data_IF_336988853971
#
_entry.id   IF_336988853971
#
_cell.length_a   1.000
_cell.length_b   1.000
_cell.length_c   1.000
_cell.angle_alpha   90.00
_cell.angle_beta   90.00
_cell.angle_gamma   90.00
#
_symmetry.space_group_name_H-M   'P 1'
#
loop_
_entity.id
_entity.type
_entity.pdbx_description
1 polymer ?
#
# COMPACT_ATOMS: atom_id res chain seq x y z
N UNK A 1 26.82 -21.95 -14.44
CA UNK A 1 25.36 -21.94 -14.24
C UNK A 1 24.33 -21.34 -15.93
N UNK A 2 23.68 -22.45 -16.51
CA UNK A 2 22.96 -21.78 -17.68
C UNK A 2 21.69 -20.79 -17.01
N UNK A 3 21.36 -19.85 -17.84
CA UNK A 3 20.37 -18.88 -17.88
C UNK A 3 18.70 -20.26 -17.32
N UNK A 4 18.51 -21.18 -17.58
CA UNK A 4 17.55 -22.00 -17.77
C UNK A 4 17.87 -22.70 -15.81
N UNK A 5 18.80 -22.80 -15.40
CA UNK A 5 19.16 -23.48 -14.00
C UNK A 5 18.67 -22.14 -13.28
N UNK A 6 18.95 -21.15 -13.56
CA UNK A 6 17.82 -20.27 -12.69
C UNK A 6 16.38 -19.84 -12.96
N UNK A 7 15.68 -20.86 -13.81
CA UNK A 7 14.15 -20.40 -13.43
C UNK A 7 13.58 -21.73 -12.45
N UNK A 8 14.54 -22.70 -11.82
CA UNK A 8 14.64 -23.67 -10.56
C UNK A 8 14.39 -23.00 -9.43
N UNK A 9 14.86 -21.82 -9.02
CA UNK A 9 14.30 -21.22 -8.34
C UNK A 9 12.87 -20.73 -8.02
N UNK A 10 12.01 -21.97 -8.52
CA UNK A 10 10.64 -21.35 -8.66
C UNK A 10 9.91 -20.73 -7.18
N UNK A 11 9.74 -19.42 -7.29
CA UNK A 11 8.79 -19.66 -6.33
C UNK A 11 7.70 -20.40 -6.50
N UNK A 12 7.19 -21.26 -5.69
CA UNK A 12 5.89 -22.07 -5.37
C UNK A 12 4.76 -22.03 -5.80
N UNK A 13 4.03 -20.66 -6.18
CA UNK A 13 2.99 -20.01 -7.00
C UNK A 13 3.86 -18.56 -8.07
N UNK A 14 3.43 -18.55 -8.69
CA UNK A 14 3.47 -17.51 -10.26
C UNK A 14 2.79 -16.07 -9.88
N UNK A 15 3.14 -15.54 -10.23
CA UNK A 15 2.53 -13.91 -10.02
C UNK A 15 1.01 -13.44 -10.72
N UNK A 16 1.10 -14.45 -11.39
CA UNK A 16 -0.58 -14.54 -12.22
C UNK A 16 -1.44 -15.16 -10.85
N UNK A 17 -1.02 -16.53 -10.54
CA UNK A 17 -1.94 -17.36 -9.72
C UNK A 17 -1.93 -16.17 -8.35
N UNK A 18 -1.02 -15.57 -7.82
CA UNK A 18 -1.49 -15.17 -6.78
C UNK A 18 -2.53 -13.52 -6.95
N UNK A 19 -1.98 -12.97 -8.23
CA UNK A 19 -3.17 -12.12 -8.72
C UNK A 19 -4.29 -12.59 -8.96
N UNK A 20 -4.89 -13.97 -9.35
CA UNK A 20 -6.06 -14.51 -9.63
C UNK A 20 -7.01 -14.77 -7.93
N UNK A 21 -5.92 -15.35 -7.21
CA UNK A 21 -6.63 -15.18 -6.35
C UNK A 21 -6.82 -14.26 -5.13
N UNK A 22 -6.21 -13.30 -5.73
CA UNK A 22 -6.62 -12.06 -4.90
C UNK A 22 -7.66 -10.81 -5.16
N UNK A 23 -7.90 -11.16 -6.82
CA UNK A 23 -8.81 -11.13 -7.80
C UNK A 23 -10.13 -11.41 -7.19
N UNK A 24 -10.41 -12.58 -7.04
CA UNK A 24 -11.24 -13.71 -6.82
C UNK A 24 -11.88 -13.32 -5.60
N UNK A 25 -10.86 -12.67 -4.77
CA UNK A 25 -11.41 -13.04 -3.18
C UNK A 25 -11.79 -11.43 -2.58
N UNK A 26 -11.78 -10.11 -3.66
CA UNK A 26 -12.04 -9.11 -3.33
C UNK A 26 -12.80 -8.50 -2.42
N UNK A 27 -14.45 -9.72 -2.60
CA UNK A 27 -15.53 -9.42 -2.60
C UNK A 27 -15.96 -10.82 -1.44
N UNK A 28 -14.80 -11.49 -1.07
CA UNK A 28 -15.01 -12.60 -0.19
C UNK A 28 -14.97 -12.40 0.99
N UNK A 29 -15.35 -13.10 2.52
CA UNK A 29 -15.01 -13.15 3.38
C UNK A 29 -13.92 -13.83 3.84
N UNK A 30 -12.89 -13.61 3.37
CA UNK A 30 -11.58 -14.40 3.64
C UNK A 30 -10.64 -13.95 4.70
N UNK A 31 -10.97 -13.04 5.32
CA UNK A 31 -9.99 -12.35 6.26
C UNK A 31 -10.85 -12.58 7.59
N UNK A 32 -10.27 -13.09 8.56
CA UNK A 32 -10.64 -13.10 9.96
C UNK A 32 -9.83 -12.22 10.91
N UNK A 33 -10.69 -11.25 11.10
CA UNK A 33 -10.02 -9.78 11.80
C UNK A 33 -11.15 -10.22 13.20
N UNK A 34 -9.97 -10.08 13.83
CA UNK A 34 -10.40 -9.96 15.55
C UNK A 34 -11.37 -9.02 16.43
N UNK A 35 -11.35 -7.55 15.63
CA UNK A 35 -12.72 -6.93 15.73
C UNK A 35 -13.54 -6.36 14.94
N UNK A 36 -13.32 -6.93 13.97
CA UNK A 36 -14.54 -7.37 12.43
C UNK A 36 -15.11 -8.18 12.04
N UNK A 37 -14.63 -9.31 12.80
CA UNK A 37 -14.93 -10.47 12.33
C UNK A 37 -14.85 -11.35 10.99
N UNK A 38 -15.20 -12.02 10.26
CA UNK A 38 -14.83 -12.30 8.99
C UNK A 38 -15.40 -11.02 7.45
N UNK A 39 -14.75 -10.85 7.14
CA UNK A 39 -14.44 -9.26 6.27
C UNK A 39 -13.82 -9.33 4.87
N UNK A 40 -14.47 -9.18 3.81
CA UNK A 40 -13.84 -9.20 2.60
C UNK A 40 -12.55 -7.74 2.46
N UNK A 41 -11.53 -7.91 1.55
CA UNK A 41 -10.53 -7.31 1.39
C UNK A 41 -11.28 -5.71 0.92
N UNK A 42 -12.04 -5.38 0.58
CA UNK A 42 -12.94 -4.25 0.07
C UNK A 42 -13.72 -3.81 1.12
N UNK A 43 -13.98 -4.37 1.67
CA UNK A 43 -14.73 -4.30 2.81
C UNK A 43 -13.97 -3.41 3.77
N UNK A 44 -12.36 -3.94 4.05
CA UNK A 44 -11.15 -3.94 5.26
C UNK A 44 -11.11 -2.25 4.47
N UNK A 45 -10.81 -2.44 3.25
CA UNK A 45 -10.56 -0.98 2.47
C UNK A 45 -11.23 0.47 2.73
N UNK A 46 -12.45 -0.01 3.00
CA UNK A 46 -14.11 0.83 3.29
C UNK A 46 -13.90 1.20 4.69
N UNK A 47 -13.41 0.34 5.45
CA UNK A 47 -13.41 0.79 6.85
C UNK A 47 -12.39 1.43 7.29
N UNK A 48 -10.86 1.43 6.69
CA UNK A 48 -10.12 2.50 6.24
C UNK A 48 -10.42 3.64 6.08
N UNK A 49 -11.25 3.86 5.28
CA UNK A 49 -11.68 5.37 4.54
C UNK A 49 -11.78 5.98 5.78
N UNK A 50 -11.13 7.37 5.21
CA UNK A 50 -11.07 8.96 6.90
C UNK A 50 -10.36 8.72 7.80
N UNK A 51 -9.65 7.50 7.88
CA UNK A 51 -8.59 6.97 8.76
C UNK A 51 -6.95 7.32 8.33
N UNK A 52 -6.24 8.34 9.25
CA UNK A 52 -5.05 8.47 8.67
C UNK A 52 -4.15 7.31 8.24
N UNK A 53 -3.29 7.22 7.25
CA UNK A 53 -2.28 6.29 6.58
C UNK A 53 -0.67 6.39 7.74
N UNK A 54 -0.81 5.24 8.39
CA UNK A 54 -0.07 4.84 9.26
C UNK A 54 1.50 5.41 8.94
N UNK A 55 2.14 5.79 7.41
CA UNK A 55 3.23 6.05 6.95
C UNK A 55 2.94 7.74 7.21
N UNK A 56 2.12 8.11 6.75
CA UNK A 56 2.10 9.81 5.86
C UNK A 56 1.48 10.98 6.64
N UNK A 57 0.15 10.01 7.77
CA UNK A 57 -0.79 10.31 8.25
C UNK A 57 -1.63 11.54 7.45
N UNK A 58 -1.50 11.42 6.57
CA UNK A 58 -2.55 11.75 5.55
C UNK A 58 -3.78 11.09 5.70
N UNK A 59 -5.20 11.76 5.15
CA UNK A 59 -6.68 11.03 5.51
C UNK A 59 -6.53 10.27 4.24
N UNK A 60 -7.17 9.02 4.43
CA UNK A 60 -7.04 7.86 3.32
C UNK A 60 -8.44 8.29 2.70
N UNK A 61 -8.67 8.19 1.79
CA UNK A 61 -10.31 8.31 0.50
C UNK A 61 -9.76 6.81 0.19
N UNK A 62 -11.64 6.58 0.16
CA UNK A 62 -11.93 5.52 -1.12
C UNK A 62 -13.46 5.38 -1.82
N UNK A 63 -13.20 4.53 -2.84
CA UNK A 63 -14.86 5.15 -3.46
C UNK A 63 -14.15 5.56 -5.08
N UNK A 64 -14.95 4.80 -5.85
CA UNK A 64 -14.01 5.10 -7.10
C UNK A 64 -14.77 6.25 -8.05
N UNK A 65 -16.29 6.41 -7.72
CA UNK A 65 -16.97 7.07 -8.36
C UNK A 65 -16.49 8.77 -8.17
N UNK A 66 -15.73 9.24 -6.72
CA UNK A 66 -15.02 10.17 -6.69
C UNK A 66 -13.14 10.43 -6.64
N UNK A 67 -12.86 9.60 -6.09
CA UNK A 67 -11.68 8.91 -5.78
C UNK A 67 -10.77 8.22 -6.93
N UNK A 68 -11.44 7.51 -7.74
CA UNK A 68 -10.91 7.54 -9.25
C UNK A 68 -11.32 8.04 -10.82
N UNK A 69 -10.73 7.97 -11.73
CA UNK A 69 -11.24 8.29 -12.82
C UNK A 69 -10.74 7.27 -14.34
N UNK A 70 -11.04 7.70 -15.39
CA UNK A 70 -10.78 6.67 -16.57
C UNK A 70 -9.47 7.46 -17.32
N UNK A 71 -9.87 9.12 -16.96
CA UNK A 71 -9.22 10.47 -18.21
C UNK A 71 -7.99 10.54 -17.11
N UNK A 72 -6.50 10.26 -17.78
CA UNK A 72 -5.75 11.12 -17.14
C UNK A 72 -5.69 12.14 -17.01
N UNK A 73 -6.07 13.43 -17.79
CA UNK A 73 -6.77 14.61 -17.88
C UNK A 73 -7.30 15.14 -16.66
N UNK A 74 -8.09 14.23 -16.41
CA UNK A 74 -8.74 14.55 -15.13
C UNK A 74 -8.69 14.07 -14.06
N UNK A 75 -7.06 13.30 -13.62
CA UNK A 75 -6.93 12.99 -12.84
C UNK A 75 -5.91 14.04 -12.17
N UNK A 76 -5.22 14.20 -13.45
CA UNK A 76 -4.45 15.93 -13.54
C UNK A 76 -5.19 17.08 -12.59
N UNK A 77 -5.93 17.08 -13.52
CA UNK A 77 -6.91 18.40 -12.85
C UNK A 77 -7.78 18.24 -11.56
N UNK A 78 -7.48 16.90 -11.15
CA UNK A 78 -7.94 16.56 -10.13
C UNK A 78 -6.94 16.73 -8.14
N UNK A 79 -5.07 16.94 -9.37
CA UNK A 79 -4.18 17.12 -8.63
C UNK A 79 -3.70 15.46 -7.88
N UNK A 80 -4.21 14.68 -8.89
CA UNK A 80 -3.80 13.62 -8.45
C UNK A 80 -2.34 12.95 -8.60
N UNK A 81 -1.81 14.10 -9.28
CA UNK A 81 -0.18 13.87 -9.63
C UNK A 81 0.56 14.19 -7.96
N UNK A 82 1.60 13.48 -7.81
CA UNK A 82 2.71 13.66 -6.69
C UNK A 82 4.03 13.74 -7.09
N UNK A 83 5.16 13.67 -6.83
CA UNK A 83 6.86 13.73 -6.90
C UNK A 83 6.76 12.29 -5.74
N UNK A 84 7.15 10.96 -6.55
CA UNK A 84 7.49 10.42 -5.78
C UNK A 84 8.70 9.92 -5.34
N UNK A 85 9.08 9.08 -4.05
CA UNK A 85 11.02 9.49 -3.66
C UNK A 85 11.90 9.37 -4.11
N UNK A 86 11.93 9.22 -5.69
CA UNK A 86 12.85 9.21 -6.47
C UNK A 86 12.58 10.80 -6.90
N UNK A 87 11.96 11.46 -6.88
CA UNK A 87 11.72 12.99 -7.02
C UNK A 87 11.26 12.98 -8.67
N UNK A 88 10.33 11.88 -9.28
CA UNK A 88 10.08 12.07 -10.36
C UNK A 88 7.78 11.91 -10.03
N UNK A 89 7.97 12.57 -11.38
CA UNK A 89 6.50 12.66 -11.07
C UNK A 89 5.96 11.58 -11.38
N UNK A 90 4.58 11.19 -10.61
CA UNK A 90 3.93 10.34 -10.93
C UNK A 90 2.51 10.30 -10.70
N UNK A 91 1.54 9.50 -10.86
CA UNK A 91 0.13 9.49 -11.21
C UNK A 91 -0.37 7.49 -10.54
N UNK A 92 -0.96 7.59 -9.81
CA UNK A 92 -1.59 6.02 -9.60
C UNK A 92 -2.37 5.50 -10.68
N UNK A 93 -2.14 4.48 -11.01
CA UNK A 93 -2.87 3.76 -12.26
C UNK A 93 -2.90 2.48 -11.69
N UNK A 94 -4.26 1.82 -11.94
CA UNK A 94 -4.13 0.42 -12.18
C UNK A 94 -5.09 0.09 -13.20
N UNK A 95 -4.97 -0.69 -14.05
CA UNK A 95 -5.73 -0.99 -15.27
C UNK A 95 -5.65 0.51 -16.19
N UNK A 96 -6.91 0.51 -16.46
CA UNK A 96 -7.85 2.09 -17.34
C UNK A 96 -7.65 3.10 -16.17
N UNK A 97 -7.72 2.65 -14.49
CA UNK A 97 -8.03 3.27 -13.96
C UNK A 97 -6.96 4.91 -13.20
N UNK A 98 -7.03 6.11 -12.63
CA UNK A 98 -6.44 6.77 -12.26
C UNK A 98 -6.78 7.20 -10.59
N UNK A 99 -6.33 6.80 -9.97
CA UNK A 99 -6.52 7.29 -8.07
C UNK A 99 -5.91 7.93 -7.40
N UNK A 100 -6.69 8.29 -6.46
CA UNK A 100 -6.05 9.53 -5.72
C UNK A 100 -4.79 9.02 -5.11
N UNK A 101 -3.78 10.02 -4.41
CA UNK A 101 -2.63 10.03 -3.52
C UNK A 101 -3.18 8.74 -2.50
N UNK A 102 -3.95 9.38 -2.08
CA UNK A 102 -4.43 8.53 -0.72
C UNK A 102 -5.84 7.52 -0.63
N UNK A 103 -5.37 7.27 -1.80
CA UNK A 103 -6.62 6.45 -1.59
C UNK A 103 -6.38 4.88 -0.86
N UNK A 104 -7.46 4.74 -0.42
CA UNK A 104 -6.60 3.13 0.58
C UNK A 104 -6.30 1.83 -0.31
N UNK A 105 -5.38 1.38 0.16
CA UNK A 105 -4.68 0.31 -0.69
C UNK A 105 -4.74 -0.94 0.68
N UNK A 106 -4.55 -1.95 0.61
CA UNK A 106 -4.46 -3.21 1.18
C UNK A 106 -3.15 -3.79 1.15
N UNK A 107 -2.27 -3.49 1.96
CA UNK A 107 -0.82 -4.24 1.43
C UNK A 107 -0.27 -5.50 2.55
N UNK A 108 0.80 -5.95 2.10
CA UNK A 108 1.63 -6.98 2.77
C UNK A 108 2.27 -6.72 3.52
N UNK A 109 2.73 -7.13 5.03
CA UNK A 109 3.67 -6.72 5.58
C UNK A 109 5.17 -7.51 5.10
N UNK A 110 4.22 -8.95 4.68
CA UNK A 110 5.40 -9.88 4.18
C UNK A 110 4.82 -10.70 3.04
N UNK A 111 5.75 -10.29 1.83
CA UNK A 111 5.63 -10.31 0.67
C UNK A 111 4.67 -12.08 0.39
N UNK A 112 3.48 -11.75 -0.42
CA UNK A 112 2.61 -12.53 -0.67
C UNK A 112 3.14 -13.81 -2.07
N UNK A 113 4.55 -12.88 -2.74
CA UNK A 113 5.22 -13.74 -3.19
C UNK A 113 6.03 -15.17 -3.43
N UNK A 114 6.43 -14.89 -1.77
CA UNK A 114 6.90 -15.70 -0.70
C UNK A 114 6.24 -16.52 0.48
N UNK A 115 5.23 -15.74 1.00
CA UNK A 115 4.42 -16.44 1.54
C UNK A 115 2.55 -16.02 1.48
N UNK A 116 2.61 -16.76 0.55
CA UNK A 116 0.85 -16.53 -0.04
C UNK A 116 -0.04 -17.28 0.93
N UNK A 117 0.02 -18.52 1.79
CA UNK A 117 -0.60 -18.65 2.80
C UNK A 117 -0.99 -17.94 3.64
N UNK A 118 -0.03 -16.63 3.68
CA UNK A 118 -0.44 -15.04 4.32
C UNK A 118 -1.17 -14.18 3.85
N UNK A 119 -1.58 -14.12 2.44
CA UNK A 119 -2.58 -13.49 1.44
C UNK A 119 -3.53 -12.98 2.37
N UNK A 120 -4.13 -13.75 2.84
CA UNK A 120 -5.52 -12.92 3.69
C UNK A 120 -5.55 -13.08 5.57
N UNK A 121 -4.12 -12.99 5.56
CA UNK A 121 -3.71 -13.15 7.20
C UNK A 121 -3.76 -11.56 7.74
N UNK A 122 -5.24 -11.56 8.54
CA UNK A 122 -5.53 -10.18 9.05
C UNK A 122 -4.09 -9.54 9.81
N UNK A 123 -2.78 -10.15 10.28
CA UNK A 123 -1.81 -9.61 11.23
C UNK A 123 -1.14 -9.54 9.85
N UNK A 124 -0.69 -9.72 8.65
CA UNK A 124 0.16 -9.88 7.60
C UNK A 124 -0.67 -8.73 6.85
N UNK A 125 -1.34 -8.31 6.36
CA UNK A 125 -1.79 -7.17 6.36
C UNK A 125 -2.17 -6.13 6.88
N UNK A 126 -2.29 -4.80 5.94
CA UNK A 126 -1.61 -3.44 6.13
C UNK A 126 -2.64 -2.42 5.68
N UNK A 127 -3.74 -1.81 6.12
CA UNK A 127 -4.19 -0.58 5.12
C UNK A 127 -3.60 0.55 5.34
N UNK A 128 -3.18 0.84 3.84
CA UNK A 128 -2.14 1.86 4.02
C UNK A 128 -2.52 3.11 2.63
N UNK A 129 -1.82 4.12 2.35
CA UNK A 129 -2.74 4.78 1.37
C UNK A 129 -1.41 4.63 0.19
N UNK A 130 -2.15 4.69 -1.08
CA UNK A 130 -1.42 3.86 -2.36
C UNK A 130 0.02 4.83 -2.03
N UNK A 131 0.07 5.50 -2.65
CA UNK A 131 1.29 6.47 -2.18
C UNK A 131 1.93 5.79 -1.48
N UNK A 132 2.10 5.69 -0.09
CA UNK A 132 3.11 4.82 0.71
C UNK A 132 3.16 3.29 0.42
N UNK A 133 2.46 3.20 -0.36
CA UNK A 133 2.16 1.67 -1.06
C UNK A 133 3.54 1.38 -1.95
N UNK A 134 3.39 2.24 -2.91
CA UNK A 134 4.00 2.25 -3.89
C UNK A 134 5.68 2.97 -3.53
N UNK A 135 5.42 4.09 -2.39
CA UNK A 135 7.17 4.21 -1.67
C UNK A 135 7.77 2.74 -1.03
N UNK A 136 6.66 1.86 -0.32
CA UNK A 136 6.93 0.62 0.08
C UNK A 136 7.40 -0.45 -0.72
N UNK A 137 6.80 -0.65 -1.72
CA UNK A 137 7.34 -1.59 -2.41
C UNK A 137 7.68 -3.01 -1.57
N UNK A 138 8.50 -4.26 -2.24
CA UNK A 138 8.85 -5.31 -1.93
C UNK A 138 9.71 -4.55 -0.38
N UNK A 139 10.07 -3.65 -0.31
CA UNK A 139 11.11 -3.17 0.98
C UNK A 139 9.84 -4.09 2.50
N UNK A 140 10.60 -5.17 3.03
CA UNK A 140 10.13 -5.83 4.03
C UNK A 140 10.53 -4.69 5.62
N UNK A 141 11.88 -3.80 5.23
CA UNK A 141 12.15 -2.93 6.69
C UNK A 141 11.54 -1.55 6.37
N UNK A 142 10.36 -1.62 5.17
CA UNK A 142 10.02 0.04 5.52
C UNK A 142 9.25 0.68 6.79
N UNK A 143 8.94 -0.17 7.27
CA UNK A 143 8.59 0.33 9.05
C UNK A 143 9.45 0.60 9.95
N UNK A 144 10.40 0.30 9.62
CA UNK A 144 11.63 0.55 10.85
C UNK A 144 12.01 1.98 10.06
N UNK A 145 12.35 1.83 8.75
CA UNK A 145 12.98 2.80 8.04
C UNK A 145 12.10 4.13 8.68
N UNK A 146 10.72 4.37 8.45
CA UNK A 146 9.83 5.13 8.63
C UNK A 146 9.64 5.83 9.93
N UNK A 147 9.79 4.57 11.45
CA UNK A 147 9.78 5.15 12.69
C UNK A 147 11.09 5.82 13.03
N UNK A 148 12.72 5.17 12.68
CA UNK A 148 13.80 6.08 12.22
C UNK A 148 13.65 7.42 11.91
N UNK A 149 12.80 7.60 10.44
CA UNK A 149 12.88 9.14 10.18
C UNK A 149 12.09 9.83 11.26
N UNK A 150 11.00 9.34 11.75
CA UNK A 150 10.01 10.17 12.74
C UNK A 150 10.71 10.34 13.82
N UNK A 151 11.67 9.55 13.94
CA UNK A 151 12.26 9.86 15.58
C UNK A 151 13.25 10.78 15.17
N UNK A 152 13.94 11.14 14.20
CA UNK A 152 15.39 11.74 13.64
C UNK A 152 14.01 13.59 13.21
N UNK A 153 13.19 13.27 13.04
CA UNK A 153 12.36 14.48 12.36
C UNK A 153 11.69 14.93 13.80
N UNK A 154 11.62 14.20 14.94
CA UNK A 154 11.22 14.55 16.20
C UNK A 154 12.12 15.84 16.96
N UNK A 155 13.83 14.73 16.65
CA UNK A 155 14.52 15.40 17.24
C UNK A 155 15.20 16.31 17.02
N UNK A 156 15.10 17.12 15.57
CA UNK A 156 14.97 17.94 14.93
C UNK A 156 14.41 19.07 15.23
N UNK A 157 12.91 19.11 15.62
CA UNK A 157 12.47 19.53 16.02
C UNK A 157 12.62 20.05 17.16
N UNK A 158 12.70 18.98 18.33
CA UNK A 158 13.03 19.01 19.82
C UNK A 158 14.10 20.58 19.56
N UNK A 159 15.36 20.06 19.09
CA UNK A 159 16.57 20.57 19.08
C UNK A 159 15.95 22.58 18.46
N UNK A 160 15.52 22.44 17.52
CA UNK A 160 15.21 23.40 16.55
C UNK A 160 13.77 24.60 17.79
N UNK A 161 13.30 23.74 18.88
CA UNK A 161 12.22 24.67 19.40
C UNK A 161 12.96 24.86 20.91
N UNK A 162 13.67 24.03 21.18
CA UNK A 162 14.24 24.10 22.68
C UNK A 162 15.58 24.95 22.56
N UNK A 163 16.29 25.27 21.47
CA UNK A 163 17.43 25.50 21.35
C UNK A 163 18.76 25.44 22.53
N UNK A 164 18.81 24.19 22.52
CA UNK A 164 20.23 23.69 23.61
C UNK A 164 21.06 24.35 22.77
N UNK A 165 21.53 25.34 23.20
CA UNK A 165 23.12 25.95 22.97
C UNK A 165 23.90 25.79 23.09
#
# INVERSE_FOLDING_TARGET
MSSADKKILSALYTAQEIREAWEFAQNRLVIQHPKLGAISPNEYRLKFSQKPCPFCAKKMTHGKTLHATQSRQEAISRGYQYINNKGKDYINQAGEFYFHPHYVTLDHKINKARCPELMFDHQNLQAICWRCNIEKGDNNAYEIEQALKYIQDLKQEISNRYKFF
#
